data_IF_515102960143
#
_entry.id   IF_515102960143
#
_cell.length_a   1.000
_cell.length_b   1.000
_cell.length_c   1.000
_cell.angle_alpha   90.00
_cell.angle_beta   90.00
_cell.angle_gamma   90.00
#
_symmetry.space_group_name_H-M   'P 1'
#
loop_
_entity.id
_entity.type
_entity.pdbx_description
1 polymer ?
#
# COMPACT_ATOMS: atom_id res chain seq x y z
N UNK A 1 -4.18 72.04 -16.72
CA UNK A 1 -3.59 70.81 -17.34
C UNK A 1 -4.80 70.54 -17.67
N UNK A 2 -4.23 70.26 -19.24
CA UNK A 2 -4.90 69.88 -20.25
C UNK A 2 -5.70 68.08 -20.32
N UNK A 3 -6.96 68.49 -20.13
CA UNK A 3 -7.53 66.83 -20.43
C UNK A 3 -6.95 65.88 -21.33
N UNK A 4 -6.68 66.48 -22.34
CA UNK A 4 -5.69 65.44 -23.10
C UNK A 4 -4.58 65.16 -22.94
N UNK A 5 -3.93 65.53 -21.49
CA UNK A 5 -2.24 64.89 -21.55
C UNK A 5 -3.19 63.85 -19.92
N UNK A 6 -4.14 64.22 -19.25
CA UNK A 6 -5.04 63.49 -18.20
C UNK A 6 -5.97 62.36 -18.98
N UNK A 7 -5.72 62.34 -20.11
CA UNK A 7 -6.09 60.56 -21.29
C UNK A 7 -5.15 59.98 -21.24
N UNK A 8 -3.95 60.54 -22.33
CA UNK A 8 -2.99 60.39 -22.15
C UNK A 8 -2.30 59.65 -21.20
N UNK A 9 -2.10 59.92 -20.34
CA UNK A 9 -1.41 59.39 -18.78
C UNK A 9 -2.13 58.30 -18.35
N UNK A 10 -3.75 58.02 -18.23
CA UNK A 10 -4.71 57.17 -18.44
C UNK A 10 -4.64 56.30 -19.64
N UNK A 11 -4.39 56.17 -20.55
CA UNK A 11 -4.18 55.90 -21.59
C UNK A 11 -2.41 54.42 -21.28
N UNK A 12 -1.78 55.54 -20.85
CA UNK A 12 0.05 54.84 -20.96
C UNK A 12 -0.54 54.03 -19.44
N UNK A 13 -1.07 53.98 -18.29
CA UNK A 13 -0.81 53.47 -17.08
C UNK A 13 -1.98 52.49 -17.28
N UNK A 14 -2.89 52.24 -18.38
CA UNK A 14 -3.87 51.20 -18.46
C UNK A 14 -2.74 50.17 -19.69
N UNK A 15 -2.27 51.00 -20.41
CA UNK A 15 -1.41 49.82 -21.41
C UNK A 15 0.13 49.48 -20.65
N UNK A 16 0.64 49.78 -19.46
CA UNK A 16 1.12 49.53 -18.73
C UNK A 16 0.75 48.44 -17.35
N UNK A 17 -0.38 48.03 -17.24
CA UNK A 17 -1.03 47.74 -16.29
C UNK A 17 -1.19 46.67 -16.98
N UNK A 18 -1.71 46.35 -18.22
CA UNK A 18 -1.90 45.45 -18.92
C UNK A 18 -0.68 44.35 -19.50
N UNK A 19 0.63 45.38 -19.96
CA UNK A 19 1.69 44.47 -20.28
C UNK A 19 2.51 43.80 -18.81
N UNK A 20 1.71 44.34 -18.04
CA UNK A 20 2.63 43.84 -16.11
C UNK A 20 1.67 42.41 -15.64
N UNK A 21 0.99 42.49 -16.33
CA UNK A 21 -0.15 41.41 -16.02
C UNK A 21 0.13 40.39 -16.84
N UNK A 22 0.69 40.53 -18.57
CA UNK A 22 0.97 39.09 -19.37
C UNK A 22 2.70 39.17 -19.10
N UNK A 23 3.35 39.32 -18.07
CA UNK A 23 4.47 39.22 -17.54
C UNK A 23 4.61 38.48 -16.36
N UNK A 24 4.02 37.76 -15.42
CA UNK A 24 3.83 37.13 -14.94
C UNK A 24 4.11 35.94 -15.88
N UNK A 25 5.29 35.30 -16.02
CA UNK A 25 5.79 34.05 -16.25
C UNK A 25 5.63 33.35 -15.52
N UNK A 26 4.39 32.09 -15.95
CA UNK A 26 3.88 31.10 -15.34
C UNK A 26 5.34 30.44 -15.68
N UNK A 27 6.35 30.43 -14.64
CA UNK A 27 7.39 29.63 -13.97
C UNK A 27 6.51 28.28 -13.99
N UNK A 28 6.80 27.71 -15.75
CA UNK A 28 5.86 26.49 -15.79
C UNK A 28 6.89 25.68 -14.73
N UNK A 29 6.23 25.05 -13.75
CA UNK A 29 6.14 23.73 -13.14
C UNK A 29 6.35 22.53 -14.02
N UNK A 30 7.29 21.52 -13.53
CA UNK A 30 8.08 21.08 -14.28
C UNK A 30 6.96 19.67 -14.45
N UNK A 31 6.10 19.28 -15.84
CA UNK A 31 5.19 18.35 -15.95
C UNK A 31 5.03 17.14 -14.76
N UNK A 32 4.21 17.19 -14.11
CA UNK A 32 3.99 16.16 -13.08
C UNK A 32 4.13 14.48 -13.60
N UNK A 33 2.99 13.99 -15.01
CA UNK A 33 3.56 13.37 -16.05
C UNK A 33 3.77 13.43 -16.97
N UNK A 34 5.45 12.93 -16.80
CA UNK A 34 6.13 12.84 -17.69
C UNK A 34 6.06 11.67 -19.25
N UNK A 35 5.73 11.27 -20.00
CA UNK A 35 5.83 10.40 -21.16
C UNK A 35 6.81 10.73 -21.69
N UNK A 36 8.21 10.34 -22.21
CA UNK A 36 9.19 10.43 -22.90
C UNK A 36 9.34 9.67 -23.95
N UNK A 37 8.57 8.76 -24.42
CA UNK A 37 7.81 7.62 -25.31
C UNK A 37 6.55 7.69 -26.68
N UNK A 38 5.61 8.91 -25.93
CA UNK A 38 4.25 9.20 -26.56
C UNK A 38 3.60 7.96 -26.12
N UNK A 39 3.65 7.00 -24.80
CA UNK A 39 2.68 6.17 -24.73
C UNK A 39 1.33 6.54 -24.67
N UNK A 40 0.85 7.87 -24.20
CA UNK A 40 -0.31 8.52 -23.98
C UNK A 40 -0.78 9.34 -25.33
N UNK A 41 -1.96 9.51 -25.36
CA UNK A 41 -2.07 10.12 -26.79
C UNK A 41 -2.09 11.83 -25.39
N UNK A 42 -2.73 12.62 -26.30
CA UNK A 42 -2.48 14.12 -25.88
C UNK A 42 -4.02 14.30 -24.83
N UNK A 43 -5.13 13.90 -25.17
CA UNK A 43 -6.17 13.98 -24.54
C UNK A 43 -6.03 12.87 -22.91
N UNK A 44 -5.75 12.12 -22.83
CA UNK A 44 -5.31 10.98 -21.35
C UNK A 44 -3.82 11.47 -21.05
N UNK A 45 -2.72 12.07 -21.69
CA UNK A 45 -1.77 12.75 -20.98
C UNK A 45 -2.35 14.08 -20.11
N UNK A 46 -3.14 14.81 -21.01
CA UNK A 46 -3.47 16.49 -20.16
C UNK A 46 -4.99 16.06 -19.17
N UNK A 47 -5.44 15.00 -19.32
CA UNK A 47 -6.07 14.39 -17.83
C UNK A 47 -5.13 14.18 -16.97
N UNK A 48 -4.46 13.18 -17.29
CA UNK A 48 -3.13 12.97 -15.95
C UNK A 48 -2.52 13.83 -15.43
N UNK A 49 -2.13 14.61 -16.16
CA UNK A 49 -1.40 15.91 -15.48
C UNK A 49 -2.05 16.66 -14.98
N UNK A 50 -3.61 17.18 -15.22
CA UNK A 50 -4.12 17.37 -14.36
C UNK A 50 -5.12 16.88 -13.18
N UNK A 51 -4.85 15.59 -13.21
CA UNK A 51 -5.71 14.81 -12.03
C UNK A 51 -3.81 15.15 -10.82
N UNK A 52 -2.70 14.42 -11.40
CA UNK A 52 -1.50 15.06 -10.59
C UNK A 52 -1.30 16.23 -9.93
N UNK A 53 -2.13 17.42 -10.93
CA UNK A 53 -2.09 18.77 -10.14
C UNK A 53 -3.24 19.27 -9.37
N UNK A 54 -4.31 18.09 -9.01
CA UNK A 54 -5.50 18.18 -8.45
C UNK A 54 -4.72 17.73 -7.11
N UNK A 55 -4.19 16.31 -7.16
CA UNK A 55 -3.54 15.30 -6.29
C UNK A 55 -2.34 16.49 -5.57
N UNK A 56 -1.55 16.77 -5.67
CA UNK A 56 -0.35 17.59 -5.40
C UNK A 56 -1.05 18.96 -4.62
N UNK A 57 -2.08 19.47 -5.02
CA UNK A 57 -2.43 20.86 -4.69
C UNK A 57 -2.87 20.77 -3.27
N UNK A 58 -2.39 22.04 -2.71
CA UNK A 58 -2.69 21.41 -0.95
C UNK A 58 -1.73 20.66 -0.30
N UNK A 59 -1.50 20.01 -0.61
CA UNK A 59 -0.87 19.44 0.16
C UNK A 59 1.11 18.84 0.37
N UNK A 60 1.76 20.25 -0.09
CA UNK A 60 3.21 20.24 -0.19
C UNK A 60 4.19 19.24 -0.64
N UNK A 61 3.41 18.41 -1.72
CA UNK A 61 4.06 17.14 -1.71
C UNK A 61 3.90 16.53 -3.66
N UNK A 62 4.31 16.53 -4.38
CA UNK A 62 4.23 16.56 -5.87
C UNK A 62 4.17 15.07 -6.32
N UNK A 63 3.05 14.47 -6.96
CA UNK A 63 2.79 13.69 -7.85
C UNK A 63 3.24 13.36 -8.76
N UNK A 64 4.32 12.33 -9.18
CA UNK A 64 4.89 12.19 -10.71
C UNK A 64 4.85 10.78 -10.55
N UNK A 65 4.61 10.81 -12.46
CA UNK A 65 4.07 9.59 -13.06
C UNK A 65 5.60 9.81 -14.38
N UNK A 66 6.73 8.69 -14.60
CA UNK A 66 7.25 9.20 -15.54
C UNK A 66 7.61 8.07 -16.31
N UNK A 67 7.31 8.23 -17.31
CA UNK A 67 7.55 6.86 -18.58
C UNK A 67 8.66 7.07 -19.31
N UNK A 68 10.00 5.90 -19.13
CA UNK A 68 11.12 5.83 -19.91
C UNK A 68 11.44 4.49 -21.03
N UNK A 69 11.49 4.40 -22.14
CA UNK A 69 11.45 3.41 -23.02
C UNK A 69 12.38 2.37 -22.10
N UNK A 70 13.87 2.75 -21.98
CA UNK A 70 14.77 1.87 -21.06
C UNK A 70 15.19 2.88 -20.04
N UNK A 71 15.61 2.03 -18.79
CA UNK A 71 17.05 2.78 -18.10
C UNK A 71 17.89 1.83 -18.08
N UNK A 72 18.85 1.46 -19.30
CA UNK A 72 19.85 1.12 -19.59
C UNK A 72 20.49 0.07 -18.84
N UNK A 73 21.47 -0.58 -18.14
CA UNK A 73 22.13 -1.47 -17.07
C UNK A 73 21.75 -0.61 -15.99
N UNK A 74 21.63 0.33 -15.25
CA UNK A 74 21.20 1.05 -14.24
C UNK A 74 20.38 0.39 -13.53
N UNK A 75 20.20 0.38 -12.08
CA UNK A 75 18.95 -0.52 -11.09
C UNK A 75 17.57 0.81 -11.40
N UNK A 76 16.67 0.09 -11.40
CA UNK A 76 15.46 1.32 -11.20
C UNK A 76 15.54 2.44 -10.41
N UNK A 77 15.91 2.02 -8.89
CA UNK A 77 15.86 2.89 -8.02
C UNK A 77 16.87 4.15 -8.35
N UNK A 78 17.83 3.81 -8.67
CA UNK A 78 18.99 4.46 -8.66
C UNK A 78 18.68 5.71 -9.92
N UNK A 79 18.22 4.73 -10.93
CA UNK A 79 18.00 5.92 -12.42
C UNK A 79 16.56 6.93 -11.61
N UNK A 80 15.56 6.31 -11.09
CA UNK A 80 14.30 7.22 -10.85
C UNK A 80 15.29 8.43 -9.49
N UNK A 81 16.19 8.02 -8.78
CA UNK A 81 16.77 9.33 -7.83
C UNK A 81 17.87 9.76 -8.72
N UNK A 82 18.34 9.47 -9.44
CA UNK A 82 19.25 10.66 -10.88
C UNK A 82 18.16 11.35 -11.21
N UNK A 83 17.00 10.87 -11.62
CA UNK A 83 16.29 11.59 -12.23
C UNK A 83 15.00 12.75 -11.24
N UNK A 84 15.16 12.09 -10.05
CA UNK A 84 14.26 13.04 -9.62
C UNK A 84 15.48 14.37 -9.10
N UNK A 85 17.01 13.85 -8.58
CA UNK A 85 17.80 14.60 -8.52
C UNK A 85 17.53 15.73 -9.54
N UNK A 86 18.56 15.72 -10.48
CA UNK A 86 18.79 16.60 -11.66
C UNK A 86 17.72 17.43 -12.49
N UNK A 87 16.19 16.61 -12.43
CA UNK A 87 15.10 17.53 -12.84
C UNK A 87 14.93 18.51 -11.53
N UNK A 88 14.91 18.20 -10.53
CA UNK A 88 14.86 19.08 -9.29
C UNK A 88 13.52 19.12 -8.77
N UNK A 89 13.06 18.05 -8.95
CA UNK A 89 11.35 17.59 -8.68
C UNK A 89 10.92 17.63 -7.48
N UNK A 90 9.95 18.00 -6.98
CA UNK A 90 9.43 18.06 -5.25
C UNK A 90 8.56 18.97 -5.30
N UNK A 91 7.92 19.24 -4.52
CA UNK A 91 7.35 21.03 -3.66
C UNK A 91 8.06 21.11 -2.96
N UNK A 92 8.53 22.67 -2.51
CA UNK A 92 8.05 23.15 -1.36
C UNK A 92 10.13 23.04 -1.14
N UNK A 93 10.56 23.75 0.08
CA UNK A 93 11.80 23.49 0.60
C UNK A 93 12.57 22.66 0.75
N UNK A 94 11.69 21.30 0.83
CA UNK A 94 12.38 19.85 1.22
C UNK A 94 12.23 19.14 -0.03
N UNK A 95 11.80 19.38 -0.92
CA UNK A 95 11.47 18.80 -2.26
C UNK A 95 10.53 17.67 -2.13
N UNK A 96 9.38 17.93 -1.14
CA UNK A 96 8.66 16.58 -1.23
C UNK A 96 7.81 15.90 -2.42
N UNK A 97 7.94 14.70 -2.73
CA UNK A 97 7.02 14.05 -3.64
C UNK A 97 7.22 12.87 -3.82
N UNK A 98 6.60 12.24 -4.53
CA UNK A 98 6.47 10.71 -4.57
C UNK A 98 6.80 10.50 -6.39
N UNK A 99 7.54 10.15 -7.07
CA UNK A 99 7.76 8.97 -7.97
C UNK A 99 7.20 8.04 -8.40
N UNK A 100 6.30 7.47 -9.68
CA UNK A 100 6.10 6.23 -10.25
C UNK A 100 7.27 6.41 -11.04
N UNK A 101 8.35 5.39 -11.46
CA UNK A 101 9.15 5.43 -12.92
C UNK A 101 8.25 4.13 -13.56
N UNK A 102 8.18 4.14 -14.76
CA UNK A 102 7.64 3.60 -15.81
C UNK A 102 8.84 2.82 -16.68
N UNK A 103 9.63 2.02 -17.09
CA UNK A 103 10.18 1.66 -17.81
C UNK A 103 9.81 0.22 -18.74
N UNK A 104 9.27 0.59 -20.00
CA UNK A 104 8.57 0.15 -20.51
C UNK A 104 9.18 -1.17 -21.44
N UNK A 105 10.18 -0.45 -22.05
CA UNK A 105 10.74 -1.63 -22.87
C UNK A 105 11.71 -2.59 -22.05
N UNK A 106 11.89 -2.30 -20.69
CA UNK A 106 13.00 -3.36 -20.13
C UNK A 106 11.64 -4.10 -18.64
N UNK A 107 10.77 -3.67 -18.64
CA UNK A 107 9.02 -4.07 -18.40
C UNK A 107 9.42 -3.84 -16.58
N UNK A 108 10.40 -2.85 -16.28
CA UNK A 108 10.56 -2.47 -15.02
C UNK A 108 9.70 -1.53 -14.70
N UNK A 109 9.51 -1.69 -13.08
CA UNK A 109 8.53 -0.29 -12.41
C UNK A 109 9.57 -0.21 -10.81
N UNK A 110 9.44 1.67 -10.41
CA UNK A 110 9.88 1.78 -8.87
C UNK A 110 9.11 3.08 -8.72
N UNK A 111 8.50 2.89 -7.38
CA UNK A 111 8.26 3.85 -6.65
C UNK A 111 9.09 4.61 -5.25
N UNK A 112 9.43 5.62 -5.69
CA UNK A 112 10.21 6.40 -4.74
C UNK A 112 9.56 7.74 -4.08
N UNK A 113 9.61 7.95 -2.67
CA UNK A 113 9.59 9.12 -2.28
C UNK A 113 10.51 10.12 -1.63
N UNK A 114 10.19 11.70 -1.43
CA UNK A 114 11.41 12.67 -1.32
C UNK A 114 10.69 13.04 -0.43
N UNK A 115 11.26 13.86 1.13
CA UNK A 115 11.21 14.76 1.73
C UNK A 115 9.92 14.53 2.67
N UNK A 116 8.83 15.26 2.42
CA UNK A 116 7.46 15.16 3.26
C UNK A 116 6.95 14.35 2.69
N UNK A 117 7.17 13.62 1.08
CA UNK A 117 7.14 12.36 0.92
C UNK A 117 7.06 10.76 1.18
N UNK A 118 7.99 10.91 1.71
CA UNK A 118 8.43 9.93 2.82
C UNK A 118 7.53 9.60 3.93
N UNK A 119 7.51 10.88 4.60
CA UNK A 119 6.62 10.71 5.70
C UNK A 119 5.08 9.99 5.44
N UNK A 120 4.49 10.87 4.66
CA UNK A 120 2.76 10.70 4.15
C UNK A 120 2.84 9.28 3.19
N UNK A 121 3.78 8.63 2.81
CA UNK A 121 3.78 6.95 2.09
C UNK A 121 4.45 6.12 2.75
N UNK A 122 4.17 5.29 3.47
CA UNK A 122 4.40 4.67 4.59
C UNK A 122 4.95 3.48 2.92
N UNK A 123 6.30 2.54 3.67
CA UNK A 123 6.43 1.36 2.84
C UNK A 123 4.59 0.44 2.76
N UNK A 124 3.96 0.41 3.44
CA UNK A 124 2.78 -0.35 3.51
C UNK A 124 2.06 0.14 2.27
N UNK A 125 1.57 1.52 2.49
CA UNK A 125 1.19 2.24 1.63
C UNK A 125 1.18 2.00 0.20
N UNK A 126 2.64 1.77 -0.30
CA UNK A 126 3.07 1.83 -1.45
C UNK A 126 3.31 0.67 -1.92
N UNK A 127 3.24 -0.28 -0.78
CA UNK A 127 3.03 -1.83 -1.17
C UNK A 127 1.81 -2.00 -1.72
N UNK A 128 0.51 -1.61 -1.19
CA UNK A 128 -0.75 -1.50 -1.95
C UNK A 128 -1.28 -0.87 -2.97
N UNK A 129 -0.41 0.50 -3.05
CA UNK A 129 -0.58 1.22 -4.56
C UNK A 129 -0.21 0.44 -5.56
N UNK A 130 1.03 -0.23 -5.15
CA UNK A 130 1.97 -1.16 -6.36
C UNK A 130 1.00 -2.31 -7.02
N UNK A 131 0.05 -3.16 -5.65
CA UNK A 131 -0.87 -4.15 -5.86
C UNK A 131 -2.09 -3.88 -6.84
N UNK A 132 -2.29 -2.51 -6.98
CA UNK A 132 -3.50 -2.29 -7.13
C UNK A 132 -3.16 -1.92 -9.01
N UNK A 133 -2.13 -1.20 -9.01
CA UNK A 133 -0.96 -0.60 -10.77
C UNK A 133 -0.39 -1.45 -10.78
N UNK A 134 0.30 -2.55 -10.79
CA UNK A 134 1.44 -3.61 -11.37
C UNK A 134 0.28 -4.81 -12.20
N UNK A 135 -0.87 -5.06 -11.81
CA UNK A 135 -1.25 -5.88 -12.40
C UNK A 135 -2.03 -5.27 -13.84
N UNK A 136 -2.60 -3.56 -13.63
CA UNK A 136 -2.93 -3.01 -14.87
C UNK A 136 -1.88 -2.93 -15.85
N UNK A 137 -0.35 -2.27 -14.90
CA UNK A 137 0.44 -2.54 -16.29
C UNK A 137 0.51 -3.91 -16.69
N UNK A 138 0.99 -4.95 -16.25
CA UNK A 138 0.83 -6.23 -16.80
C UNK A 138 -0.33 -6.55 -18.16
N UNK A 139 -1.16 -6.29 -17.86
CA UNK A 139 -2.67 -6.17 -18.59
C UNK A 139 -2.43 -5.05 -19.93
N UNK A 140 -1.35 -4.27 -19.96
CA UNK A 140 -1.07 -3.62 -20.68
C UNK A 140 -2.12 -2.33 -20.94
N UNK A 141 -2.67 -2.41 -19.81
CA UNK A 141 -3.60 -0.74 -19.31
C UNK A 141 -2.91 0.22 -18.53
N UNK A 142 -1.31 0.92 -19.59
CA UNK A 142 -1.19 2.01 -19.29
C UNK A 142 -1.46 3.24 -18.52
N UNK A 143 -2.44 3.52 -19.50
CA UNK A 143 -3.52 4.46 -19.11
C UNK A 143 -4.24 4.69 -17.39
N UNK A 144 -5.05 3.55 -17.34
CA UNK A 144 -5.74 2.94 -16.20
C UNK A 144 -4.37 2.57 -14.80
N UNK A 145 -3.25 2.37 -15.27
CA UNK A 145 -2.36 1.98 -14.27
C UNK A 145 -2.39 2.91 -13.58
N UNK A 146 -1.57 4.14 -14.43
CA UNK A 146 -1.29 6.08 -14.38
C UNK A 146 -2.11 6.56 -13.51
N UNK A 147 -3.46 6.64 -13.62
CA UNK A 147 -4.76 6.99 -13.43
C UNK A 147 -4.93 6.51 -11.97
N UNK A 148 -4.78 5.50 -12.08
CA UNK A 148 -4.88 4.48 -10.29
C UNK A 148 -3.73 4.93 -9.56
N UNK A 149 -2.64 5.08 -9.72
CA UNK A 149 -1.43 5.53 -9.23
C UNK A 149 -1.47 7.16 -9.01
N UNK A 150 -2.45 8.10 -9.59
CA UNK A 150 -2.13 9.30 -9.38
C UNK A 150 -3.55 9.60 -8.29
N UNK A 151 -4.43 8.91 -8.52
CA UNK A 151 -5.74 8.81 -7.33
C UNK A 151 -5.40 8.05 -6.33
N UNK A 152 -4.56 7.06 -6.12
CA UNK A 152 -4.13 6.58 -4.70
C UNK A 152 -3.32 7.24 -3.68
N UNK A 153 -2.60 7.95 -4.48
CA UNK A 153 -1.24 8.70 -4.30
C UNK A 153 -2.30 10.18 -3.65
N UNK A 154 -3.58 10.63 -4.04
CA UNK A 154 -4.66 11.80 -3.68
C UNK A 154 -4.97 11.80 -2.21
N UNK A 155 -5.80 10.23 -2.54
CA UNK A 155 -6.71 9.43 -1.59
C UNK A 155 -5.95 9.48 -0.09
N UNK A 156 -4.15 9.41 -0.36
CA UNK A 156 -2.95 8.59 0.89
C UNK A 156 -2.58 10.54 1.40
N UNK A 157 -2.71 11.22 0.43
CA UNK A 157 -2.42 12.60 0.79
C UNK A 157 -3.69 13.11 1.29
N UNK A 158 -4.68 13.33 1.11
CA UNK A 158 -5.78 14.07 1.58
C UNK A 158 -5.89 13.02 2.89
N UNK A 159 -5.71 11.52 3.18
CA UNK A 159 -5.79 11.05 4.25
C UNK A 159 -4.72 11.19 5.53
N UNK A 160 -3.50 11.57 4.76
CA UNK A 160 -2.34 12.12 5.33
C UNK A 160 -2.90 13.67 6.13
N UNK A 161 -3.55 14.56 5.30
CA UNK A 161 -4.07 15.71 5.65
C UNK A 161 -5.18 16.09 6.72
N UNK A 162 -6.01 14.89 6.68
CA UNK A 162 -7.15 14.86 7.56
C UNK A 162 -6.64 14.31 9.04
N UNK A 163 -6.16 13.37 8.92
CA UNK A 163 -6.09 12.20 10.41
C UNK A 163 -4.34 12.86 10.82
N UNK A 164 -3.49 13.73 10.02
CA UNK A 164 -2.09 13.82 11.01
C UNK A 164 -1.58 12.95 11.02
N UNK A 165 -1.71 11.47 10.58
CA UNK A 165 -0.57 10.14 10.59
C UNK A 165 -1.24 10.19 9.06
N UNK A 166 0.19 9.00 8.78
CA UNK A 166 0.44 8.18 7.53
C UNK A 166 -0.69 7.28 7.83
N UNK A 167 -1.29 6.71 6.36
CA UNK A 167 -1.58 5.35 6.37
C UNK A 167 -0.65 4.28 6.47
N UNK A 168 -1.43 3.60 7.30
CA UNK A 168 -0.04 2.15 7.98
C UNK A 168 -0.68 0.99 8.21
N UNK A 169 -0.30 -0.38 8.63
CA UNK A 169 -1.49 -1.47 8.81
C UNK A 169 -2.27 -1.39 10.23
N UNK A 170 -1.67 -0.29 11.15
CA UNK A 170 -2.85 -0.26 12.13
C UNK A 170 -3.62 0.49 12.05
N UNK A 171 -4.12 1.28 11.10
CA UNK A 171 -4.79 2.88 10.93
C UNK A 171 -5.17 2.71 9.53
N UNK A 172 -5.43 1.75 8.92
CA UNK A 172 -5.88 1.29 7.54
C UNK A 172 -7.52 1.10 7.57
N UNK A 173 -8.30 2.23 6.91
CA UNK A 173 -9.75 1.47 7.25
C UNK A 173 -9.90 0.27 6.05
N UNK A 174 -9.50 0.30 4.79
CA UNK A 174 -9.74 -1.02 4.39
C UNK A 174 -8.91 -2.46 4.65
N UNK A 175 -7.53 -2.09 5.55
CA UNK A 175 -7.30 -3.41 5.94
C UNK A 175 -8.06 -4.06 7.15
N UNK A 176 -9.23 -3.63 8.00
CA UNK A 176 -9.70 -3.66 9.10
C UNK A 176 -10.70 -4.54 8.09
N UNK A 177 -10.75 -5.87 8.28
CA UNK A 177 -11.73 -6.74 8.64
C UNK A 177 -12.68 -6.03 9.61
N UNK A 178 -13.45 -4.74 9.64
CA UNK A 178 -14.00 -4.50 10.70
C UNK A 178 -14.39 -5.12 11.59
N UNK A 179 -14.71 -4.83 13.05
CA UNK A 179 -15.00 -6.11 14.13
C UNK A 179 -16.47 -6.55 13.83
N UNK A 180 -16.86 -6.45 12.98
CA UNK A 180 -18.01 -7.20 12.23
C UNK A 180 -17.18 -8.08 11.37
N UNK A 181 -16.50 -7.91 10.55
CA UNK A 181 -15.46 -9.02 9.50
C UNK A 181 -15.28 -10.29 10.68
N UNK A 182 -14.74 -9.60 11.48
CA UNK A 182 -13.86 -10.68 12.70
C UNK A 182 -15.19 -11.18 13.44
N UNK A 183 -15.85 -10.81 13.78
CA UNK A 183 -17.10 -11.68 14.24
C UNK A 183 -17.83 -12.49 13.45
N UNK A 184 -17.74 -12.50 12.04
CA UNK A 184 -18.32 -12.76 11.12
C UNK A 184 -17.35 -14.11 10.76
N UNK A 185 -16.18 -14.30 10.63
CA UNK A 185 -15.47 -15.11 10.43
C UNK A 185 -15.16 -16.44 11.55
N UNK A 186 -15.32 -15.83 13.19
CA UNK A 186 -15.68 -16.16 14.29
C UNK A 186 -16.36 -17.18 14.49
N UNK A 187 -18.08 -16.13 14.14
CA UNK A 187 -19.05 -16.83 13.95
C UNK A 187 -19.38 -18.00 12.87
N UNK A 188 -18.55 -18.11 11.35
CA UNK A 188 -18.86 -18.92 10.64
C UNK A 188 -17.72 -20.19 11.04
N UNK A 189 -16.73 -20.00 11.68
CA UNK A 189 -15.44 -20.88 12.11
C UNK A 189 -16.50 -21.68 13.54
N UNK A 190 -16.92 -21.33 14.40
CA UNK A 190 -18.00 -21.77 15.65
C UNK A 190 -18.91 -22.65 15.05
N UNK A 191 -19.66 -22.77 14.06
CA UNK A 191 -20.93 -23.55 13.59
C UNK A 191 -20.41 -24.37 12.40
N UNK A 192 -19.30 -24.17 11.89
CA UNK A 192 -18.46 -25.18 11.29
C UNK A 192 -18.11 -26.17 12.44
N UNK A 193 -17.48 -25.82 13.72
CA UNK A 193 -16.88 -26.48 14.80
C UNK A 193 -18.18 -27.34 15.29
N UNK A 194 -19.54 -26.54 15.56
CA UNK A 194 -20.07 -27.16 16.17
C UNK A 194 -20.98 -28.09 15.22
N UNK A 195 -21.20 -28.06 14.15
CA UNK A 195 -21.50 -29.37 12.91
C UNK A 195 -20.76 -30.12 13.37
N UNK A 196 -19.52 -30.07 12.83
CA UNK A 196 -18.31 -31.65 13.18
C UNK A 196 -18.78 -32.01 14.60
N UNK A 197 -18.20 -31.65 15.63
CA UNK A 197 -18.88 -31.70 16.67
C UNK A 197 -20.13 -32.72 16.82
N UNK A 198 -20.87 -31.87 16.11
CA UNK A 198 -22.61 -32.69 16.27
C UNK A 198 -22.69 -33.95 15.52
N UNK A 199 -21.57 -33.96 14.60
CA UNK A 199 -21.87 -35.64 13.67
C UNK A 199 -20.92 -36.22 14.61
N UNK A 200 -19.65 -36.11 15.18
CA UNK A 200 -18.99 -37.08 15.65
C UNK A 200 -20.06 -37.43 17.12
N UNK A 201 -20.58 -36.59 17.65
CA UNK A 201 -21.02 -37.10 18.59
C UNK A 201 -22.55 -37.87 18.98
N UNK A 202 -23.07 -37.43 17.37
CA UNK A 202 -24.17 -38.37 16.60
C UNK A 202 -23.71 -39.76 16.82
N UNK A 203 -22.18 -39.72 15.54
CA UNK A 203 -21.50 -41.48 15.60
C UNK A 203 -21.12 -42.24 16.76
N UNK A 204 -20.75 -41.39 17.67
CA UNK A 204 -20.27 -42.04 19.15
C UNK A 204 -21.60 -42.16 20.30
N UNK A 205 -22.93 -42.06 19.66
CA UNK A 205 -24.15 -42.82 20.61
C UNK A 205 -24.90 -44.19 20.07
N UNK A 206 -23.69 -45.09 19.43
CA UNK A 206 -23.47 -46.30 19.09
C UNK A 206 -22.90 -46.77 20.00
N UNK A 207 -21.93 -46.33 20.89
CA UNK A 207 -21.32 -46.52 21.96
C UNK A 207 -22.35 -47.37 23.35
N UNK A 208 -22.97 -48.09 23.54
CA UNK A 208 -23.72 -48.43 24.74
C UNK A 208 -22.80 -48.69 25.71
N UNK A 209 -22.66 -47.52 27.12
CA UNK A 209 -22.26 -47.66 27.82
C UNK A 209 -22.72 -49.52 28.64
N UNK A 210 -21.86 -50.15 28.45
CA UNK A 210 -21.71 -51.80 29.53
C UNK A 210 -21.63 -51.71 30.79
N UNK A 211 -22.72 -50.73 31.74
CA UNK A 211 -22.43 -50.44 33.03
C UNK A 211 -22.34 -52.22 34.26
N UNK A 212 -22.40 -53.26 33.00
CA UNK A 212 -22.30 -54.68 34.51
C UNK A 212 -20.63 -55.29 33.68
N UNK A 213 -19.74 -55.26 34.71
CA UNK A 213 -19.00 -56.24 34.24
C UNK A 213 -18.92 -57.44 34.41
N UNK A 214 -20.20 -57.59 34.60
CA UNK A 214 -20.24 -59.19 35.53
C UNK A 214 -20.02 -60.27 33.58
N UNK A 215 -20.27 -59.65 32.81
CA UNK A 215 -20.16 -60.26 31.55
C UNK A 215 -19.02 -61.01 31.35
N UNK A 216 -17.53 -60.30 31.97
CA UNK A 216 -16.45 -60.66 31.57
C UNK A 216 -15.91 -61.30 32.64
N UNK A 217 -16.54 -61.79 33.58
CA UNK A 217 -16.11 -62.64 34.74
C UNK A 217 -16.82 -63.91 34.76
N UNK A 218 -15.91 -65.24 35.08
CA UNK A 218 -16.75 -66.30 34.97
C UNK A 218 -17.31 -66.51 36.36
N UNK A 219 -17.72 -67.43 36.10
CA UNK A 219 -19.02 -67.95 37.46
C UNK A 219 -18.47 -67.78 38.43
N UNK A 220 -17.46 -68.26 38.78
CA UNK A 220 -16.57 -68.34 40.01
C UNK A 220 -16.05 -67.24 40.80
N UNK A 221 -16.14 -65.81 39.80
CA UNK A 221 -15.31 -64.99 40.22
C UNK A 221 -13.70 -64.59 39.63
N UNK A 222 -13.61 -63.74 39.84
CA UNK A 222 -11.70 -63.35 39.79
C UNK A 222 -10.94 -63.66 40.89
N UNK A 223 -9.90 -64.69 41.00
CA UNK A 223 -9.22 -65.17 41.71
C UNK A 223 -7.81 -64.75 41.44
N UNK A 224 -7.56 -63.66 42.20
CA UNK A 224 -6.02 -63.11 41.88
C UNK A 224 -4.81 -63.84 43.26
N UNK A 225 -4.14 -64.33 42.06
CA UNK A 225 -2.99 -65.06 42.83
C UNK A 225 -2.10 -64.06 43.57
N UNK A 226 -1.93 -62.77 42.67
CA UNK A 226 -1.18 -61.87 42.96
C UNK A 226 -2.14 -60.86 43.44
N UNK A 227 -2.40 -59.57 44.49
CA UNK A 227 -3.18 -58.56 44.64
C UNK A 227 -1.84 -57.29 45.05
N UNK A 228 -0.88 -57.28 44.43
CA UNK A 228 -0.33 -56.42 43.85
C UNK A 228 0.32 -55.17 42.88
N UNK A 229 -0.30 -53.98 43.34
CA UNK A 229 -0.61 -52.74 42.29
C UNK A 229 0.76 -52.26 42.58
N UNK A 230 1.83 -52.81 41.18
CA UNK A 230 2.87 -52.19 41.21
C UNK A 230 3.48 -51.03 39.81
N UNK A 231 3.51 -49.87 40.30
CA UNK A 231 3.57 -48.86 39.49
C UNK A 231 4.74 -48.95 38.94
N UNK A 232 4.87 -48.94 36.88
CA UNK A 232 5.71 -49.74 36.56
C UNK A 232 6.53 -48.19 36.03
N UNK A 233 6.26 -47.35 35.18
CA UNK A 233 6.51 -46.10 34.81
C UNK A 233 5.64 -45.61 33.92
N UNK A 234 6.34 -43.78 34.37
CA UNK A 234 5.60 -42.85 33.44
C UNK A 234 6.45 -42.44 32.32
N UNK A 235 5.41 -42.56 30.90
CA UNK A 235 6.81 -42.08 29.86
C UNK A 235 5.75 -40.82 30.02
N UNK A 236 6.69 -39.62 30.01
CA UNK A 236 6.61 -38.16 29.63
C UNK A 236 7.62 -37.63 28.23
N UNK A 237 6.70 -38.08 27.36
CA UNK A 237 7.10 -37.34 25.60
C UNK A 237 6.67 -35.65 25.43
N UNK A 238 7.99 -35.21 25.54
CA UNK A 238 7.60 -33.87 25.30
C UNK A 238 7.97 -33.30 24.13
N UNK A 239 6.91 -33.05 23.17
CA UNK A 239 7.52 -32.08 22.31
C UNK A 239 7.82 -31.14 22.10
N UNK A 240 8.89 -30.47 21.76
CA UNK A 240 8.99 -29.36 21.23
C UNK A 240 8.41 -28.42 20.34
N UNK A 241 7.46 -27.82 20.33
CA UNK A 241 6.65 -26.75 19.86
C UNK A 241 7.72 -25.42 19.33
N UNK A 242 8.34 -25.29 18.47
CA UNK A 242 8.78 -23.79 18.56
C UNK A 242 8.09 -22.49 18.48
N UNK A 243 8.49 -21.51 18.87
CA UNK A 243 7.89 -20.15 19.02
C UNK A 243 7.29 -19.85 17.27
N UNK A 244 5.99 -19.53 17.47
CA UNK A 244 5.49 -18.69 16.16
C UNK A 244 7.00 -17.73 15.61
N UNK A 245 7.54 -17.76 14.43
CA UNK A 245 8.41 -16.40 14.33
C UNK A 245 7.70 -15.43 14.23
N UNK A 246 8.55 -13.94 15.00
CA UNK A 246 7.94 -12.81 15.94
C UNK A 246 7.36 -11.55 14.48
N UNK A 247 6.14 -11.43 14.47
CA UNK A 247 5.39 -10.90 13.59
C UNK A 247 5.97 -9.66 12.80
N UNK A 248 6.63 -9.80 11.29
CA UNK A 248 7.53 -8.84 10.60
C UNK A 248 6.84 -7.54 10.95
N UNK A 249 7.85 -6.89 12.09
CA UNK A 249 7.20 -4.83 12.03
C UNK A 249 6.97 -4.53 10.61
N UNK A 250 6.10 -4.28 10.35
CA UNK A 250 5.82 -3.80 8.42
C UNK A 250 4.71 -2.46 9.03
N UNK A 251 5.36 -1.16 9.87
CA UNK A 251 4.90 -0.22 10.17
C UNK A 251 6.18 0.97 10.23
N UNK A 252 5.57 2.05 9.18
CA UNK A 252 6.60 3.26 9.37
C UNK A 252 7.10 3.33 7.59
N UNK A 253 7.93 4.17 7.63
CA UNK A 253 8.61 4.46 6.28
C UNK A 253 10.16 3.95 6.18
N UNK A 254 10.71 3.27 5.62
CA UNK A 254 12.24 2.95 5.87
C UNK A 254 12.61 4.00 4.21
N UNK A 255 13.98 4.55 4.71
CA UNK A 255 14.74 5.81 4.17
C UNK A 255 15.96 4.78 4.28
N UNK A 256 16.88 5.22 2.61
CA UNK A 256 18.06 5.16 2.62
C UNK A 256 19.15 6.30 3.08
N UNK A 257 20.27 6.29 2.93
CA UNK A 257 21.21 7.13 3.34
C UNK A 257 21.15 8.54 2.59
N UNK A 258 20.37 8.32 1.25
CA UNK A 258 20.07 9.21 0.31
C UNK A 258 18.78 10.28 0.59
N UNK A 259 17.96 9.68 1.68
CA UNK A 259 17.02 11.15 2.06
C UNK A 259 15.90 10.04 1.23
N UNK A 260 15.84 8.96 0.40
CA UNK A 260 14.54 8.34 -0.68
C UNK A 260 14.51 7.35 0.52
N UNK A 261 12.73 7.54 0.24
CA UNK A 261 12.10 6.16 0.96
C UNK A 261 11.45 5.61 -0.50
N UNK A 262 10.65 4.73 -0.42
CA UNK A 262 9.65 3.65 -1.21
C UNK A 262 9.86 2.30 -1.67
N UNK A 263 9.69 1.91 -2.19
CA UNK A 263 9.91 0.92 -2.95
C UNK A 263 11.15 0.26 -3.35
N UNK A 264 11.76 -1.16 -3.26
CA UNK A 264 13.16 -1.92 -4.51
C UNK A 264 12.48 -2.11 -5.90
N UNK A 265 11.41 -1.24 -6.21
CA UNK A 265 10.53 -1.71 -7.50
C UNK A 265 10.57 -3.51 -8.00
N UNK A 266 9.85 -3.24 -9.40
CA UNK A 266 9.81 -4.75 -9.65
C UNK A 266 9.34 -4.97 -11.30
N UNK A 267 9.58 -5.90 -11.79
CA UNK A 267 9.40 -6.33 -13.18
C UNK A 267 7.44 -6.81 -13.52
N UNK A 268 6.76 -6.63 -14.44
CA UNK A 268 5.39 -6.72 -14.55
C UNK A 268 5.37 -7.44 -15.96
#
# INVERSE_FOLDING_TARGET
MNKQRISLFAALLLSLSFCLSAAISACAAAPLVRDEIGLFDADTLASLEQQAEDASAGHDCDVYFLVVDSIGSQNQRDYAKDYYVSQSLGSGSDRSGILFLLALGSRKYVTITYGGGVTAFTDYRIEQIEEDVVPKLSDGDYADAAQTFVSLCADTLDFYAEQGEPLDVDNDPGSSLGVFGVVLVAGVSMLAAAIVCGILCSRMKTAVEKTEANDYMPEHGLDLTIKEDRYLRTARTQVYDPPPPPPSESGGSSTDSDGFGGSSGGSF
#
